data_IF_484510754880
#
_entry.id   IF_484510754880
#
_cell.length_a   1.000
_cell.length_b   1.000
_cell.length_c   1.000
_cell.angle_alpha   90.00
_cell.angle_beta   90.00
_cell.angle_gamma   90.00
#
_symmetry.space_group_name_H-M   'P 1'
#
loop_
_entity.id
_entity.type
_entity.pdbx_description
1 polymer ?
#
# COMPACT_ATOMS: atom_id res chain seq x y z
N UNK A 1 -26.02 -7.36 -2.21
CA UNK A 1 -25.94 -5.84 -2.31
C UNK A 1 -24.56 -5.23 -2.67
N UNK A 2 -24.80 -4.84 -4.02
CA UNK A 2 -23.98 -4.18 -4.41
C UNK A 2 -23.49 -2.51 -4.56
N UNK A 3 -22.45 -1.91 -4.44
CA UNK A 3 -22.44 -0.44 -4.02
C UNK A 3 -20.52 -0.10 -4.35
N UNK A 4 -20.39 -0.38 -5.60
CA UNK A 4 -19.06 0.70 -5.90
C UNK A 4 -19.12 0.54 -7.25
N UNK A 5 -19.64 1.55 -7.79
CA UNK A 5 -19.47 2.71 -9.18
C UNK A 5 -19.14 3.45 -9.01
N UNK A 6 -17.86 4.16 -9.24
CA UNK A 6 -16.98 5.41 -9.63
C UNK A 6 -15.50 5.00 -8.93
N UNK A 7 -14.54 4.53 -9.98
CA UNK A 7 -13.40 5.34 -10.03
C UNK A 7 -12.42 6.12 -9.59
N UNK A 8 -12.16 5.83 -8.42
CA UNK A 8 -10.79 5.92 -8.02
C UNK A 8 -10.27 5.17 -7.38
N UNK A 9 -9.34 4.59 -7.96
CA UNK A 9 -8.50 3.52 -7.32
C UNK A 9 -7.51 4.25 -6.38
N UNK A 10 -7.72 4.07 -5.20
CA UNK A 10 -6.44 4.86 -4.40
C UNK A 10 -5.50 4.98 -4.73
N UNK A 11 -5.02 6.08 -5.26
CA UNK A 11 -3.32 6.40 -5.77
C UNK A 11 -2.47 6.60 -4.71
N UNK A 12 -2.84 6.73 -3.35
CA UNK A 12 -2.38 6.37 -2.02
C UNK A 12 -2.71 5.41 -1.14
N UNK A 13 -2.43 4.51 -1.16
CA UNK A 13 -2.47 3.14 0.49
C UNK A 13 -1.51 3.59 1.29
N UNK A 14 -2.03 4.45 2.40
CA UNK A 14 -0.78 3.81 3.84
C UNK A 14 -1.43 2.60 4.59
N UNK A 15 -0.42 2.09 5.03
CA UNK A 15 -0.10 0.79 5.38
C UNK A 15 0.61 0.75 6.90
N UNK A 16 1.16 1.73 7.57
CA UNK A 16 1.39 2.63 8.51
C UNK A 16 0.97 1.35 9.69
N UNK A 17 -0.24 1.59 9.96
CA UNK A 17 -0.73 0.61 10.64
C UNK A 17 -0.87 -0.96 10.46
N UNK A 18 -1.14 -1.47 9.15
CA UNK A 18 -1.26 -2.60 9.31
C UNK A 18 0.07 -3.99 9.91
N UNK A 19 -0.22 -4.28 11.16
CA UNK A 19 0.26 -5.33 11.65
C UNK A 19 0.89 -6.97 10.84
N UNK A 20 -0.58 -6.92 9.82
CA UNK A 20 -0.69 -7.94 9.36
C UNK A 20 -1.17 -7.86 7.68
N UNK A 21 -0.34 -8.24 6.95
CA UNK A 21 -0.85 -8.50 5.40
C UNK A 21 -0.82 -9.74 5.24
N UNK A 22 -1.88 -10.73 4.96
CA UNK A 22 -2.12 -12.31 4.63
C UNK A 22 -2.14 -12.28 3.28
N UNK A 23 -1.65 -13.48 2.66
CA UNK A 23 -1.86 -13.75 1.46
C UNK A 23 -2.87 -13.06 0.38
N UNK A 24 -3.85 -13.09 1.11
CA UNK A 24 -5.21 -12.58 0.53
C UNK A 24 -5.16 -10.53 0.45
N UNK A 25 -4.33 -9.94 1.15
CA UNK A 25 -4.07 -9.01 1.51
C UNK A 25 -3.05 -8.64 0.31
N UNK A 26 -1.82 -9.10 0.28
CA UNK A 26 -0.93 -9.12 -0.53
C UNK A 26 -1.76 -9.24 -2.12
N UNK A 27 -2.67 -10.27 -2.57
CA UNK A 27 -3.23 -10.86 -3.79
C UNK A 27 -3.88 -9.09 -4.11
N UNK A 28 -4.67 -8.66 -3.36
CA UNK A 28 -5.32 -7.53 -3.70
C UNK A 28 -4.71 -6.65 -3.84
N UNK A 29 -3.49 -6.14 -3.58
CA UNK A 29 -2.92 -4.96 -3.50
C UNK A 29 -2.23 -5.25 -4.94
N UNK A 30 -1.55 -6.79 -5.24
CA UNK A 30 -1.28 -6.73 -6.82
C UNK A 30 -1.90 -6.50 -7.96
N UNK A 31 -3.40 -7.57 -7.58
CA UNK A 31 -4.36 -6.72 -8.15
C UNK A 31 -4.84 -5.04 -8.72
N UNK A 32 -4.45 -4.32 -7.98
CA UNK A 32 -4.91 -3.01 -7.71
C UNK A 32 -3.56 -2.53 -8.42
N UNK A 33 -2.60 -2.62 -8.11
CA UNK A 33 -0.87 -2.04 -8.78
C UNK A 33 -1.16 -2.34 -9.59
N UNK A 34 -1.58 -3.93 -10.35
CA UNK A 34 -1.63 -4.10 -12.13
C UNK A 34 -3.00 -3.30 -12.70
N UNK A 35 -3.79 -3.09 -12.07
CA UNK A 35 -5.12 -2.37 -12.81
C UNK A 35 -4.73 -0.65 -12.70
N UNK A 36 -3.62 0.03 -11.93
CA UNK A 36 -3.39 1.25 -11.98
C UNK A 36 -1.89 1.32 -13.26
N UNK A 37 -1.00 0.41 -13.14
CA UNK A 37 -0.32 0.18 -14.38
C UNK A 37 -1.19 -0.08 -15.83
N UNK A 38 -2.14 -0.93 -15.61
CA UNK A 38 -3.08 -1.14 -17.32
C UNK A 38 -3.96 0.53 -17.47
N UNK A 39 -4.36 1.17 -16.22
CA UNK A 39 -4.56 3.05 -16.35
C UNK A 39 -3.19 3.73 -16.92
N UNK A 40 -2.02 3.56 -16.67
CA UNK A 40 -1.24 4.33 -16.74
C UNK A 40 -0.64 5.37 -15.74
N UNK A 41 -1.51 5.14 -14.52
CA UNK A 41 -1.33 6.12 -12.89
C UNK A 41 -0.34 5.00 -12.29
N UNK A 42 0.28 5.70 -11.64
CA UNK A 42 1.33 5.20 -10.44
C UNK A 42 0.20 5.12 -9.24
N UNK A 43 0.81 3.54 -8.56
CA UNK A 43 0.53 3.32 -7.23
C UNK A 43 1.14 3.67 -5.99
N UNK A 44 0.39 4.67 -5.49
CA UNK A 44 1.16 5.41 -3.75
C UNK A 44 1.45 4.43 -3.04
N UNK A 45 2.12 3.78 -2.63
CA UNK A 45 2.44 2.65 -0.63
C UNK A 45 2.64 3.52 -0.03
N UNK A 46 2.51 3.13 0.70
CA UNK A 46 3.13 4.02 1.95
C UNK A 46 3.50 2.77 3.04
N UNK A 47 4.39 2.60 3.84
CA UNK A 47 4.77 1.53 4.81
C UNK A 47 5.63 2.44 5.51
N UNK A 48 5.57 2.09 7.22
CA UNK A 48 6.22 3.09 8.37
C UNK A 48 7.80 2.22 8.14
N UNK A 49 8.81 2.56 8.12
CA UNK A 49 9.92 2.09 8.54
C UNK A 49 9.92 1.10 9.75
N UNK A 50 10.26 -0.20 8.98
CA UNK A 50 10.32 -1.00 10.00
C UNK A 50 9.28 -2.16 10.30
N UNK A 51 7.92 -1.27 9.30
CA UNK A 51 6.68 -2.28 9.68
C UNK A 51 6.36 -3.63 9.29
N UNK A 52 5.77 -4.21 9.32
CA UNK A 52 5.43 -6.01 8.40
C UNK A 52 5.26 -5.53 7.56
N UNK A 53 4.41 -4.13 6.99
CA UNK A 53 4.05 -3.94 5.75
C UNK A 53 4.59 -3.74 4.85
N UNK A 54 5.93 -3.02 5.42
CA UNK A 54 7.67 -2.74 4.69
C UNK A 54 7.88 -3.83 3.81
N UNK A 55 8.62 -5.00 5.04
CA UNK A 55 8.84 -6.34 4.73
C UNK A 55 8.07 -7.27 3.68
N UNK A 56 6.68 -6.70 4.01
CA UNK A 56 5.92 -7.75 2.77
C UNK A 56 6.01 -7.23 0.94
N UNK A 57 5.80 -5.54 1.23
CA UNK A 57 6.11 -4.84 0.11
C UNK A 57 7.61 -5.65 -0.77
N UNK A 58 8.66 -4.70 0.37
CA UNK A 58 9.93 -5.02 0.07
C UNK A 58 10.15 -7.05 -1.19
N UNK A 59 9.78 -7.86 0.00
CA UNK A 59 9.60 -9.16 -0.57
C UNK A 59 8.74 -9.23 -1.75
N UNK A 60 7.43 -8.25 -2.28
CA UNK A 60 6.70 -8.61 -3.16
C UNK A 60 7.17 -7.90 -4.59
N UNK A 61 8.24 -6.73 -4.45
CA UNK A 61 9.14 -6.29 -4.89
C UNK A 61 7.71 -5.02 -5.58
N UNK A 62 6.79 -4.51 -4.79
CA UNK A 62 6.13 -3.58 -5.02
C UNK A 62 6.74 -2.34 -4.57
N UNK A 63 6.72 -1.32 -5.90
CA UNK A 63 7.07 0.26 -5.31
C UNK A 63 6.35 0.42 -4.30
N UNK A 64 6.87 1.39 -3.41
CA UNK A 64 6.20 1.85 -1.86
C UNK A 64 7.61 2.88 -1.53
N UNK A 65 6.96 3.41 -0.81
CA UNK A 65 7.48 4.71 -0.21
C UNK A 65 7.31 4.46 1.38
N UNK A 66 8.51 4.61 2.36
CA UNK A 66 8.86 4.14 3.55
C UNK A 66 8.75 5.72 4.31
N UNK A 67 7.99 5.52 5.25
CA UNK A 67 8.12 6.78 6.15
C UNK A 67 8.69 6.64 7.04
N UNK A 68 9.62 7.69 8.23
CA UNK A 68 10.28 7.09 8.67
C UNK A 68 9.43 7.11 10.51
N UNK A 69 9.49 5.70 10.28
CA UNK A 69 8.29 5.52 11.47
C UNK A 69 9.04 5.96 13.04
N UNK A 70 8.41 6.92 13.41
CA UNK A 70 8.72 7.08 14.86
C UNK A 70 9.53 8.48 15.22
N UNK A 71 9.71 9.24 13.99
CA UNK A 71 9.91 10.59 14.69
C UNK A 71 8.82 11.21 15.32
N UNK A 72 8.70 11.17 16.35
CA UNK A 72 7.52 12.11 16.78
C UNK A 72 8.42 13.38 16.97
N UNK A 73 7.70 14.57 16.50
CA UNK A 73 8.26 15.74 16.70
C UNK A 73 8.70 16.22 17.76
N UNK A 74 9.76 16.84 18.08
CA UNK A 74 10.27 17.13 19.58
C UNK A 74 9.28 18.60 19.57
N UNK A 75 8.27 18.92 20.46
CA UNK A 75 7.72 20.28 20.93
C UNK A 75 8.75 21.39 20.79
#
# INVERSE_FOLDING_TARGET
MRLTRGGNLPRAVDLTGVSHLASAGVSALHTVAEQHRQQGSGLDLHAAAGSAAQLVLDLVALPHRTDAAGRTPPR
#
